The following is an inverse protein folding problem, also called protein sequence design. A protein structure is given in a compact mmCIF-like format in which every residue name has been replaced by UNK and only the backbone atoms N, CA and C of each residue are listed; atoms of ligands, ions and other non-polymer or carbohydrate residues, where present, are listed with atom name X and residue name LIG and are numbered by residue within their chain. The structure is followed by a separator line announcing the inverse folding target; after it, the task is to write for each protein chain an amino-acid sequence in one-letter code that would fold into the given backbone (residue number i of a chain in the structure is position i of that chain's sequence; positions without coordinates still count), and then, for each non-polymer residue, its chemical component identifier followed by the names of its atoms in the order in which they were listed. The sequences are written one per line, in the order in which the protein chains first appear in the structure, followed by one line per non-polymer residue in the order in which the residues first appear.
data_IF_002856390788
#
_entry.id   IF_002856390788
#
_cell.length_a   1.000
_cell.length_b   1.000
_cell.length_c   1.000
_cell.angle_alpha   90.00
_cell.angle_beta   90.00
_cell.angle_gamma   90.00
#
_symmetry.space_group_name_H-M   'P 1'
#
loop_
_entity.id
_entity.type
_entity.pdbx_description
1 polymer ?
#
# COMPACT_ATOMS: atom_id res chain seq x y z
N UNK A 1 26.02 -20.47 2.85
CA UNK A 1 24.51 -19.24 2.91
C UNK A 1 24.98 -18.48 2.19
N UNK A 2 23.62 -17.99 1.75
CA UNK A 2 23.45 -16.67 0.59
C UNK A 2 24.07 -15.44 1.60
N UNK A 3 24.84 -14.28 1.70
CA UNK A 3 25.06 -13.25 1.75
C UNK A 3 24.56 -12.46 2.18
N UNK A 4 23.50 -12.29 1.36
CA UNK A 4 22.59 -11.54 1.59
C UNK A 4 21.37 -11.87 2.70
N UNK A 5 20.95 -13.00 2.58
CA UNK A 5 20.14 -13.95 3.60
C UNK A 5 20.62 -13.27 5.04
N UNK A 6 22.13 -13.99 5.06
CA UNK A 6 23.04 -13.35 6.16
C UNK A 6 23.15 -12.16 7.04
N UNK A 7 22.45 -11.21 5.73
CA UNK A 7 23.01 -9.81 6.19
C UNK A 7 21.50 -9.25 6.62
N UNK A 8 20.30 -9.97 6.15
CA UNK A 8 19.02 -9.82 6.70
C UNK A 8 18.65 -10.50 7.85
N UNK A 9 19.40 -11.54 8.14
CA UNK A 9 18.66 -12.12 9.52
C UNK A 9 19.88 -11.37 10.78
N UNK A 10 21.01 -10.43 9.79
CA UNK A 10 21.97 -10.11 11.05
C UNK A 10 21.27 -8.78 11.50
N UNK A 11 20.22 -8.30 10.84
CA UNK A 11 19.70 -6.91 10.83
C UNK A 11 18.57 -6.72 10.98
N UNK A 12 17.42 -8.06 10.91
CA UNK A 12 16.45 -8.52 11.10
C UNK A 12 15.34 -7.23 11.81
N UNK A 13 16.01 -6.90 13.24
CA UNK A 13 15.28 -5.78 14.13
C UNK A 13 14.72 -4.74 13.20
N UNK A 14 15.90 -4.35 12.42
CA UNK A 14 16.29 -2.76 11.90
C UNK A 14 15.22 -2.80 10.50
N UNK A 15 14.42 -3.40 10.21
CA UNK A 15 13.41 -3.51 8.90
C UNK A 15 12.37 -4.24 9.12
N UNK A 16 11.36 -4.03 8.53
CA UNK A 16 9.92 -4.42 8.63
C UNK A 16 9.96 -5.56 7.79
N UNK A 17 9.37 -6.51 7.71
CA UNK A 17 9.12 -7.26 6.60
C UNK A 17 7.76 -8.36 6.22
N UNK A 18 7.57 -8.31 5.26
CA UNK A 18 6.09 -8.51 4.68
C UNK A 18 6.01 -9.74 3.66
N UNK A 19 5.09 -10.18 3.53
CA UNK A 19 5.26 -11.33 2.57
C UNK A 19 4.73 -10.81 1.34
N UNK A 20 5.93 -11.43 0.13
CA UNK A 20 5.81 -11.03 -1.23
C UNK A 20 5.77 -12.43 -2.26
N UNK A 21 5.30 -13.58 -1.40
CA UNK A 21 5.09 -14.89 -2.27
C UNK A 21 6.42 -15.71 -2.59
N UNK A 22 6.61 -16.74 -2.61
CA UNK A 22 7.43 -17.32 -2.09
C UNK A 22 8.50 -17.39 -3.57
N UNK A 23 7.84 -17.48 -4.95
CA UNK A 23 8.76 -17.69 -6.30
C UNK A 23 8.30 -15.98 -6.90
N UNK A 24 7.64 -15.27 -6.59
CA UNK A 24 7.38 -14.54 -6.96
C UNK A 24 6.03 -14.90 -8.39
N UNK A 25 5.55 -15.70 -8.71
CA UNK A 25 4.85 -16.16 -10.13
C UNK A 25 3.51 -15.15 -9.30
N UNK A 26 2.94 -14.79 -10.77
CA UNK A 26 1.99 -14.28 -10.99
C UNK A 26 0.45 -15.55 -10.57
N UNK A 27 -0.44 -14.00 -10.04
CA UNK A 27 -1.95 -15.57 -9.88
C UNK A 27 -3.16 -14.82 -10.70
N UNK A 28 -2.78 -14.05 -11.83
CA UNK A 28 -4.12 -13.17 -12.03
C UNK A 28 -4.69 -15.28 -12.87
N UNK A 29 -5.89 -14.79 -13.35
CA UNK A 29 -7.22 -15.72 -13.80
C UNK A 29 -6.18 -16.91 -14.47
N UNK A 30 -6.77 -17.97 -14.96
CA UNK A 30 -6.03 -19.20 -15.73
C UNK A 30 -6.33 -18.87 -17.02
N UNK A 31 -6.02 -19.19 -17.52
CA UNK A 31 -5.79 -19.21 -19.51
C UNK A 31 -7.34 -19.52 -19.83
N UNK A 32 -8.23 -19.01 -21.08
CA UNK A 32 -9.28 -19.54 -21.04
C UNK A 32 -9.16 -19.99 -22.71
N UNK A 33 -8.94 -21.12 -23.63
CA UNK A 33 -9.16 -22.13 -22.77
C UNK A 33 -7.57 -22.63 -22.11
N UNK A 34 -8.23 -23.21 -20.99
CA UNK A 34 -7.21 -23.62 -19.58
C UNK A 34 -6.18 -24.67 -20.53
N UNK A 35 -5.85 -24.94 -21.87
CA UNK A 35 -4.03 -25.62 -21.91
C UNK A 35 -3.75 -24.31 -22.77
N UNK A 36 -4.23 -22.86 -22.90
CA UNK A 36 -3.29 -22.00 -23.32
C UNK A 36 -1.83 -21.67 -22.60
N UNK A 37 -0.64 -21.17 -23.40
CA UNK A 37 -0.51 -20.74 -22.73
C UNK A 37 -0.07 -19.12 -22.49
N UNK A 38 0.13 -18.62 -21.67
CA UNK A 38 -0.02 -17.08 -20.96
C UNK A 38 1.48 -16.54 -21.33
N UNK A 39 1.54 -15.42 -21.50
CA UNK A 39 2.87 -14.61 -22.18
C UNK A 39 3.90 -14.37 -21.17
N UNK A 40 3.31 -14.84 -19.71
CA UNK A 40 4.03 -14.18 -18.79
C UNK A 40 3.39 -15.74 -17.60
N UNK A 41 4.74 -16.12 -16.62
CA UNK A 41 4.20 -17.26 -15.93
C UNK A 41 3.43 -17.29 -14.80
N UNK A 42 2.06 -18.26 -14.92
CA UNK A 42 1.06 -17.55 -13.66
C UNK A 42 0.67 -19.25 -13.52
N UNK A 43 -0.13 -19.09 -11.89
CA UNK A 43 -0.67 -20.09 -11.23
C UNK A 43 -1.60 -20.08 -11.18
N UNK A 44 -2.47 -21.55 -11.91
CA UNK A 44 -3.93 -21.78 -12.65
C UNK A 44 -4.32 -22.70 -11.54
N UNK A 45 -3.31 -22.88 -10.26
CA UNK A 45 -4.75 -23.82 -9.72
C UNK A 45 -4.38 -23.46 -8.01
N UNK A 46 -5.75 -23.48 -7.48
CA UNK A 46 -5.70 -23.47 -5.86
C UNK A 46 -4.93 -23.96 -4.81
N UNK A 47 -4.37 -24.92 -5.05
CA UNK A 47 -3.45 -25.23 -4.36
C UNK A 47 -1.77 -25.05 -4.67
N UNK A 48 -1.39 -24.57 -5.84
CA UNK A 48 -0.22 -23.97 -6.07
C UNK A 48 -0.22 -22.24 -5.42
N UNK A 49 -1.31 -21.33 -6.24
CA UNK A 49 -1.83 -20.68 -5.04
C UNK A 49 -1.36 -20.52 -3.60
N UNK A 50 -2.05 -21.16 -2.94
CA UNK A 50 -2.00 -20.85 -1.72
C UNK A 50 -0.74 -21.87 -1.15
N UNK A 51 0.40 -22.64 -2.37
CA UNK A 51 1.49 -23.18 -1.71
C UNK A 51 2.67 -22.17 -1.65
N UNK A 52 2.26 -20.85 -2.46
CA UNK A 52 3.19 -19.84 -2.80
C UNK A 52 3.22 -18.99 -1.30
N UNK A 53 1.49 -18.79 -0.90
CA UNK A 53 1.62 -17.57 0.57
C UNK A 53 2.54 -18.99 1.86
N UNK A 54 1.64 -19.80 1.52
CA UNK A 54 2.47 -20.55 2.82
C UNK A 54 4.15 -21.29 3.18
N UNK A 55 4.64 -21.40 1.66
CA UNK A 55 6.23 -21.40 1.58
C UNK A 55 6.82 -20.01 2.00
N UNK A 56 6.51 -18.93 1.68
CA UNK A 56 7.23 -18.36 1.61
C UNK A 56 7.08 -17.96 3.29
N UNK A 57 5.74 -17.71 4.28
CA UNK A 57 5.46 -17.71 5.55
C UNK A 57 6.34 -18.65 6.44
N UNK A 58 6.59 -19.83 5.76
CA UNK A 58 7.91 -21.48 6.11
C UNK A 58 8.94 -20.43 5.89
N UNK A 59 9.39 -20.00 4.72
CA UNK A 59 10.93 -19.15 5.21
C UNK A 59 11.05 -18.45 5.87
N UNK A 60 10.23 -17.59 6.53
CA UNK A 60 9.76 -16.43 7.03
C UNK A 60 9.90 -16.60 8.76
N UNK A 61 9.71 -18.50 8.69
CA UNK A 61 9.80 -18.64 10.47
C UNK A 61 11.09 -19.37 10.38
N UNK A 62 11.83 -19.95 9.34
CA UNK A 62 12.98 -20.83 9.16
C UNK A 62 14.36 -19.21 9.62
N UNK A 63 13.94 -18.18 9.32
CA UNK A 63 14.69 -17.01 9.22
C UNK A 63 14.49 -16.17 10.43
N UNK A 64 13.56 -16.32 11.35
CA UNK A 64 13.05 -15.96 12.73
C UNK A 64 13.24 -14.52 12.25
N UNK A 65 12.56 -14.04 10.85
CA UNK A 65 11.83 -12.69 11.27
C UNK A 65 11.10 -11.80 12.28
N UNK A 66 11.05 -11.07 12.46
CA UNK A 66 10.03 -10.61 13.61
C UNK A 66 8.33 -10.05 13.08
N UNK A 67 7.77 -10.22 14.20
CA UNK A 67 6.11 -10.16 13.61
C UNK A 67 4.98 -10.95 12.75
N UNK A 68 5.47 -11.80 12.41
CA UNK A 68 5.31 -13.01 11.66
C UNK A 68 3.44 -13.29 11.84
N UNK A 69 3.25 -13.36 12.86
CA UNK A 69 1.97 -13.52 13.77
C UNK A 69 0.75 -12.63 12.69
N UNK A 70 1.45 -11.16 13.30
CA UNK A 70 0.76 -10.24 12.76
C UNK A 70 1.02 -10.00 11.18
N UNK A 71 1.75 -10.21 10.46
CA UNK A 71 1.83 -10.31 9.02
C UNK A 71 0.96 -11.55 8.40
N UNK A 72 0.98 -12.06 8.60
CA UNK A 72 0.21 -13.56 8.45
C UNK A 72 -1.40 -12.46 7.93
N UNK A 73 -1.72 -12.35 8.32
CA UNK A 73 -3.12 -11.04 8.04
C UNK A 73 -2.72 -10.88 6.69
N UNK A 74 -1.72 -10.55 6.38
CA UNK A 74 -1.16 -9.09 5.11
C UNK A 74 -0.56 -10.19 3.82
N UNK A 75 -0.89 -9.90 2.42
CA UNK A 75 -0.16 -10.17 1.51
C UNK A 75 0.20 -9.11 0.58
N UNK A 76 1.52 -9.27 -0.28
CA UNK A 76 1.50 -8.24 -1.76
C UNK A 76 1.59 -9.56 -2.61
N UNK A 77 0.54 -9.48 -3.44
CA UNK A 77 1.08 -10.68 -4.53
C UNK A 77 2.57 -9.98 -5.43
N UNK A 78 2.63 -11.26 -5.98
CA UNK A 78 3.86 -10.97 -7.63
C UNK A 78 3.05 -9.90 -8.13
N UNK A 79 3.86 -8.92 -8.83
CA UNK A 79 3.57 -7.82 -9.46
C UNK A 79 1.95 -7.59 -9.12
N UNK A 80 1.27 -7.57 -7.98
CA UNK A 80 0.22 -7.26 -7.57
C UNK A 80 -0.77 -7.90 -8.19
N UNK A 81 -0.46 -8.77 -8.75
CA UNK A 81 -1.29 -9.83 -9.44
C UNK A 81 -2.67 -10.82 -8.62
N UNK A 82 -3.51 -11.03 -9.56
CA UNK A 82 -4.86 -11.46 -8.87
C UNK A 82 -6.03 -10.67 -8.88
N UNK A 83 -5.79 -9.22 -8.51
CA UNK A 83 -6.43 -8.28 -8.71
C UNK A 83 -6.99 -7.99 -9.65
N UNK A 84 -6.78 -8.29 -10.99
CA UNK A 84 -7.11 -7.83 -12.24
C UNK A 84 -6.92 -9.34 -13.14
N UNK A 85 -7.03 -9.31 -14.28
CA UNK A 85 -7.24 -10.25 -15.28
C UNK A 85 -6.51 -9.79 -16.71
N UNK A 86 -5.08 -9.63 -17.21
CA UNK A 86 -4.83 -9.86 -17.82
C UNK A 86 -4.35 -10.50 -19.25
N UNK A 87 -5.85 -10.50 -19.37
CA UNK A 87 -5.65 -12.09 -20.32
C UNK A 87 -4.65 -13.02 -20.64
N UNK A 88 -3.73 -13.47 -19.99
CA UNK A 88 -2.56 -14.29 -20.72
C UNK A 88 -1.47 -13.60 -21.28
N UNK A 89 -1.88 -12.12 -21.33
CA UNK A 89 -1.14 -11.40 -22.65
C UNK A 89 -0.17 -10.08 -21.82
N UNK A 90 0.26 -9.49 -22.65
CA UNK A 90 1.47 -7.90 -22.31
C UNK A 90 0.41 -6.81 -22.66
N UNK A 91 -0.33 -7.32 -23.27
CA UNK A 91 -1.33 -6.48 -23.51
C UNK A 91 -2.27 -5.56 -22.92
N UNK A 92 -1.93 -4.57 -22.06
CA UNK A 92 -2.60 -3.97 -20.79
C UNK A 92 -4.08 -2.74 -21.52
N UNK A 93 -4.34 -3.21 -22.99
CA UNK A 93 -5.58 -2.62 -23.43
C UNK A 93 -6.45 -3.78 -23.43
N UNK A 94 -6.17 -4.97 -23.15
CA UNK A 94 -7.29 -6.00 -23.13
C UNK A 94 -7.69 -6.67 -21.17
N UNK A 95 -6.71 -5.85 -20.40
CA UNK A 95 -6.93 -6.32 -19.22
C UNK A 95 -8.21 -5.66 -19.03
N UNK A 96 -8.80 -7.31 -17.71
CA UNK A 96 -10.27 -6.62 -16.89
C UNK A 96 -9.70 -6.12 -16.07
N UNK A 97 -10.66 -4.77 -15.63
CA UNK A 97 -10.33 -4.32 -14.44
C UNK A 97 -10.81 -5.10 -13.16
N UNK A 98 -10.56 -4.82 -12.18
CA UNK A 98 -11.36 -5.41 -10.91
C UNK A 98 -12.41 -5.24 -10.36
N UNK A 99 -12.88 -3.92 -11.09
CA UNK A 99 -14.31 -3.85 -10.81
C UNK A 99 -15.56 -4.23 -11.66
N UNK A 100 -14.89 -5.27 -13.20
CA UNK A 100 -15.55 -5.52 -14.16
C UNK A 100 -15.19 -7.20 -14.17
N UNK A 101 -15.14 -7.76 -12.89
CA UNK A 101 -14.79 -9.11 -13.05
C UNK A 101 -13.26 -9.58 -13.20
N UNK A 102 -12.63 -8.67 -13.23
CA UNK A 102 -11.17 -9.60 -13.13
C UNK A 102 -10.26 -10.12 -12.27
N UNK A 103 -10.82 -10.27 -10.88
CA UNK A 103 -10.15 -10.64 -10.19
C UNK A 103 -9.87 -11.97 -10.02
N UNK A 104 -8.77 -12.81 -9.71
CA UNK A 104 -9.05 -14.11 -9.53
C UNK A 104 -9.71 -15.22 -8.96
N UNK A 105 -10.82 -15.96 -9.28
CA UNK A 105 -11.13 -16.51 -7.48
C UNK A 105 -10.69 -17.34 -6.86
N UNK A 106 -9.96 -18.11 -7.45
CA UNK A 106 -8.81 -19.04 -7.15
C UNK A 106 -7.85 -18.27 -6.03
N UNK A 107 -7.39 -16.99 -6.38
CA UNK A 107 -6.38 -16.54 -5.73
C UNK A 107 -7.15 -16.13 -4.11
N UNK A 108 -8.54 -15.47 -4.81
CA UNK A 108 -9.45 -14.67 -3.32
C UNK A 108 -9.43 -15.69 -2.52
N UNK A 109 -9.80 -17.20 -2.81
CA UNK A 109 -9.63 -18.36 -1.87
C UNK A 109 -8.78 -18.77 -1.78
N UNK A 110 -7.43 -19.02 -2.49
CA UNK A 110 -6.22 -19.28 -1.41
C UNK A 110 -6.18 -18.21 -0.38
N UNK A 111 -5.98 -16.84 -0.69
CA UNK A 111 -5.77 -15.74 0.76
C UNK A 111 -6.26 -16.32 1.61
N UNK A 112 -7.72 -16.50 1.44
CA UNK A 112 -8.70 -16.50 2.51
C UNK A 112 -8.57 -18.33 3.14
N UNK A 113 -8.24 -19.18 2.66
CA UNK A 113 -8.07 -20.75 3.49
C UNK A 113 -6.67 -20.29 4.28
N UNK A 114 -5.58 -19.41 3.84
CA UNK A 114 -4.09 -19.10 4.78
C UNK A 114 -4.47 -18.13 5.82
N UNK A 115 -5.75 -17.24 5.78
CA UNK A 115 -6.19 -16.10 6.80
C UNK A 115 -5.45 -15.23 6.67
N UNK A 116 -5.16 -14.49 5.14
CA UNK A 116 -4.85 -13.36 4.64
C UNK A 116 -5.99 -12.36 4.90
N UNK A 117 -6.24 -11.63 5.33
CA UNK A 117 -7.23 -10.22 5.95
C UNK A 117 -7.08 -9.01 4.60
N UNK A 118 -5.89 -9.00 4.79
CA UNK A 118 -5.50 -7.85 4.13
C UNK A 118 -4.53 -8.25 2.69
N UNK A 119 -4.95 -7.52 1.41
CA UNK A 119 -4.29 -7.68 0.24
C UNK A 119 -4.12 -6.18 -0.15
N UNK A 120 -2.78 -6.35 -0.84
CA UNK A 120 -1.85 -5.09 -1.09
C UNK A 120 -2.69 -4.95 -2.71
N UNK A 121 -2.54 -3.62 -3.14
CA UNK A 121 -3.25 -3.30 -4.53
C UNK A 121 -2.65 -1.71 -4.78
N UNK A 122 -2.53 -2.06 -6.31
CA UNK A 122 -1.84 -0.70 -7.10
C UNK A 122 -2.81 0.42 -7.24
N UNK A 123 -3.01 1.35 -6.43
CA UNK A 123 -3.62 2.20 -6.97
C UNK A 123 -4.05 3.34 -8.47
N UNK A 124 -2.53 2.96 -9.04
CA UNK A 124 -2.97 3.23 -10.91
C UNK A 124 -3.76 2.29 -11.34
N UNK A 125 -4.37 1.18 -10.56
CA UNK A 125 -5.08 0.44 -11.85
C UNK A 125 -6.60 0.21 -11.10
N UNK A 126 -7.01 0.68 -11.92
CA UNK A 126 -8.94 1.04 -12.26
C UNK A 126 -9.71 0.09 -10.76
N UNK A 127 -10.35 0.50 -10.08
CA UNK A 127 -11.37 0.00 -8.79
C UNK A 127 -9.93 -0.59 -8.13
N UNK A 128 -8.74 -0.31 -7.62
CA UNK A 128 -8.10 -0.67 -6.86
C UNK A 128 -7.49 0.70 -6.19
N UNK A 129 -7.90 1.58 -6.23
CA UNK A 129 -7.51 2.98 -5.63
C UNK A 129 -8.70 3.16 -4.67
N UNK A 130 -8.95 2.17 -4.22
CA UNK A 130 -10.03 2.51 -2.52
C UNK A 130 -9.82 1.75 -2.16
N UNK A 131 -9.90 2.42 -0.16
CA UNK A 131 -10.06 1.51 0.42
C UNK A 131 -10.95 0.65 0.48
N UNK A 132 -11.61 -0.73 0.41
CA UNK A 132 -12.74 -1.32 0.38
C UNK A 132 -12.55 -2.87 0.42
N UNK A 133 -13.78 -3.70 1.81
CA UNK A 133 -14.06 -4.53 1.76
C UNK A 133 -13.97 -5.38 0.22
N UNK A 134 -13.59 -6.88 -0.47
CA UNK A 134 -13.95 -7.18 -1.42
C UNK A 134 -14.98 -8.24 -1.70
N UNK A 135 -16.51 -7.51 -1.56
CA UNK A 135 -17.13 -8.12 -1.32
C UNK A 135 -17.81 -8.55 -2.73
N UNK A 136 -17.33 -8.01 -3.90
CA UNK A 136 -18.21 -8.76 -5.28
C UNK A 136 -17.12 -9.63 -5.42
N UNK A 137 -16.11 -10.46 -4.80
CA UNK A 137 -15.89 -11.95 -5.17
C UNK A 137 -16.27 -13.00 -4.29
N UNK A 138 -17.02 -14.07 -4.37
CA UNK A 138 -16.91 -15.50 -3.49
C UNK A 138 -15.48 -16.09 -3.06
N UNK A 139 -15.28 -15.93 -1.99
CA UNK A 139 -13.62 -16.60 -1.85
C UNK A 139 -13.97 -18.09 -0.95
N UNK A 140 -15.31 -18.23 -0.40
CA UNK A 140 -15.64 -19.18 0.54
C UNK A 140 -15.18 -18.86 2.01
N UNK A 141 -14.76 -18.02 2.25
CA UNK A 141 -14.75 -17.12 3.40
C UNK A 141 -16.37 -16.60 3.58
N UNK A 142 -16.44 -17.01 5.20
CA UNK A 142 -17.36 -15.89 5.78
C UNK A 142 -17.05 -14.18 5.97
N UNK A 143 -15.56 -13.57 6.02
CA UNK A 143 -15.11 -12.38 6.28
C UNK A 143 -14.46 -12.30 4.84
N UNK A 144 -15.00 -11.25 4.51
CA UNK A 144 -14.45 -10.70 3.10
C UNK A 144 -12.61 -9.74 3.09
N UNK A 145 -11.74 -9.75 2.26
CA UNK A 145 -10.45 -9.11 2.87
C UNK A 145 -10.71 -7.97 2.24
N UNK A 146 -9.77 -7.06 3.07
CA UNK A 146 -10.02 -5.42 2.52
C UNK A 146 -8.72 -5.49 1.46
N UNK A 147 -9.01 -4.39 0.46
CA UNK A 147 -8.09 -4.21 -0.32
C UNK A 147 -7.50 -2.96 0.45
N UNK A 148 -6.05 -3.28 0.22
CA UNK A 148 -5.18 -1.54 0.63
C UNK A 148 -4.29 -1.38 -0.05
N UNK A 149 -4.59 0.01 -0.81
CA UNK A 149 -4.27 0.36 -2.07
C UNK A 149 -2.14 1.30 -1.37
N UNK A 150 -1.69 1.28 -2.61
CA UNK A 150 -0.74 1.32 -2.44
C UNK A 150 -0.33 2.61 -3.24
N UNK A 151 0.58 3.67 -3.10
CA UNK A 151 1.04 4.37 -4.57
C UNK A 151 2.40 3.89 -5.02
N UNK A 152 2.18 4.06 -6.64
CA UNK A 152 3.71 3.41 -7.09
C UNK A 152 4.37 4.85 -7.26
N UNK A 153 5.52 4.39 -7.34
CA UNK A 153 6.18 5.61 -7.39
C UNK A 153 6.92 5.88 -8.69
N UNK A 154 7.24 6.64 -9.73
CA UNK A 154 7.87 6.71 -10.87
C UNK A 154 9.65 6.65 -11.21
N UNK A 155 9.70 5.70 -9.68
CA UNK A 155 11.27 4.86 -9.40
C UNK A 155 10.95 3.57 -9.82
N UNK A 156 11.10 3.59 -10.88
CA UNK A 156 10.71 2.12 -11.60
C UNK A 156 11.34 0.41 -11.31
N UNK A 157 10.50 -0.57 -11.32
CA UNK A 157 11.18 -1.84 -10.16
C UNK A 157 12.18 -2.37 -10.69
N UNK A 158 12.65 -1.92 -12.19
CA UNK A 158 14.07 -2.25 -13.34
C UNK A 158 14.99 -1.51 -13.00
N UNK A 159 14.74 -0.32 -12.42
CA UNK A 159 16.07 0.46 -12.61
C UNK A 159 16.98 0.64 -11.41
N UNK A 160 18.41 0.79 -11.57
CA UNK A 160 19.73 0.73 -10.13
C UNK A 160 20.10 1.79 -10.25
N UNK A 161 20.39 2.60 -11.35
CA UNK A 161 20.78 4.30 -11.11
C UNK A 161 19.88 5.54 -12.06
N UNK A 162 20.38 6.55 -11.78
CA UNK A 162 20.22 7.48 -12.29
C UNK A 162 19.61 7.98 -13.92
N UNK A 163 20.89 7.40 -14.64
CA UNK A 163 20.70 7.29 -16.21
C UNK A 163 19.60 6.59 -16.70
N UNK A 164 19.16 5.45 -15.90
CA UNK A 164 18.67 4.16 -16.49
C UNK A 164 17.38 5.04 -16.24
N UNK A 165 16.62 5.63 -14.89
CA UNK A 165 15.48 5.78 -14.42
C UNK A 165 15.35 7.51 -15.56
N UNK A 166 16.37 7.72 -15.69
CA UNK A 166 15.83 9.05 -16.84
C UNK A 166 15.44 8.70 -18.53
N UNK A 167 16.20 7.60 -18.71
CA UNK A 167 15.79 6.77 -19.59
C UNK A 167 14.26 6.62 -19.99
N UNK A 168 13.98 5.84 -18.83
CA UNK A 168 12.44 4.88 -18.84
C UNK A 168 11.95 5.86 -18.39
N UNK A 169 11.64 7.21 -17.86
CA UNK A 169 10.95 8.05 -17.56
C UNK A 169 10.65 8.80 -18.70
N UNK A 170 12.08 9.64 -19.19
CA UNK A 170 11.52 9.82 -20.89
C UNK A 170 10.91 8.96 -21.45
N UNK A 171 11.44 8.22 -22.15
CA UNK A 171 10.30 7.02 -22.44
C UNK A 171 9.02 6.84 -22.61
N UNK A 172 8.66 6.68 -21.39
CA UNK A 172 7.44 6.19 -20.70
C UNK A 172 6.74 7.97 -21.04
N UNK A 173 6.77 8.96 -20.40
CA UNK A 173 5.44 9.97 -20.54
C UNK A 173 6.38 10.74 -21.56
N UNK A 174 7.53 10.98 -22.79
CA UNK A 174 7.27 11.97 -23.63
C UNK A 174 7.95 11.21 -25.09
N UNK A 175 8.77 10.36 -25.03
CA UNK A 175 9.60 9.95 -26.26
C UNK A 175 8.41 8.77 -26.95
N UNK A 176 7.77 7.96 -26.43
CA UNK A 176 6.93 7.24 -27.15
C UNK A 176 5.95 7.98 -27.98
N UNK A 177 5.23 8.98 -27.32
CA UNK A 177 4.59 9.89 -27.99
C UNK A 177 5.46 10.44 -29.36
N UNK A 178 6.20 11.05 -28.73
CA UNK A 178 7.26 11.68 -29.81
C UNK A 178 7.40 10.90 -31.05
N UNK A 179 7.87 9.90 -30.71
CA UNK A 179 8.19 8.68 -31.83
C UNK A 179 6.73 8.36 -32.72
N UNK A 180 5.25 8.15 -32.14
CA UNK A 180 4.17 7.93 -32.41
C UNK A 180 3.60 8.97 -33.03
N UNK A 181 4.08 10.10 -33.40
CA UNK A 181 4.00 11.16 -34.65
C UNK A 181 3.02 12.43 -33.37
N UNK A 182 2.72 11.96 -31.85
CA UNK A 182 1.59 12.55 -31.41
C UNK A 182 2.82 14.01 -30.60
N UNK A 183 1.83 14.88 -29.79
CA UNK A 183 2.55 15.73 -29.21
C UNK A 183 2.36 15.73 -27.88
N UNK A 184 3.01 15.30 -27.39
CA UNK A 184 3.27 14.91 -25.28
C UNK A 184 2.44 16.45 -24.27
N UNK A 185 2.23 17.15 -25.55
CA UNK A 185 2.04 17.94 -24.19
C UNK A 185 0.12 18.16 -24.46
N UNK A 186 -0.35 17.99 -25.69
CA UNK A 186 -2.03 17.15 -25.43
C UNK A 186 -2.28 16.27 -24.77
N UNK A 187 -1.64 15.26 -24.59
CA UNK A 187 -1.79 13.65 -23.33
C UNK A 187 -1.61 13.64 -22.03
N UNK A 188 -2.56 13.56 -21.89
CA UNK A 188 -3.26 13.44 -20.28
C UNK A 188 -1.72 12.14 -19.65
N UNK A 189 -1.25 13.27 -18.58
CA UNK A 189 -0.40 12.39 -17.80
C UNK A 189 1.25 12.51 -18.32
N UNK A 190 1.30 13.02 -19.86
CA UNK A 190 2.60 13.06 -20.25
C UNK A 190 3.36 14.32 -19.93
N UNK A 191 4.48 14.41 -20.38
CA UNK A 191 5.48 16.00 -20.15
C UNK A 191 5.71 16.33 -21.47
N UNK A 192 5.68 17.59 -21.62
CA UNK A 192 5.91 18.33 -22.41
C UNK A 192 7.55 18.32 -22.88
N UNK A 193 8.34 17.89 -22.33
CA UNK A 193 9.69 18.14 -22.66
C UNK A 193 10.05 16.81 -21.35
N UNK A 194 11.04 16.17 -22.10
CA UNK A 194 12.21 15.01 -21.27
C UNK A 194 12.91 15.92 -19.70
N UNK A 195 12.90 14.93 -19.14
CA UNK A 195 13.25 15.38 -17.59
C UNK A 195 14.33 14.85 -16.94
N UNK A 196 15.38 15.50 -16.59
CA UNK A 196 16.83 15.63 -15.69
C UNK A 196 16.26 14.62 -14.38
N UNK A 197 17.13 13.65 -13.95
CA UNK A 197 17.12 13.42 -12.90
C UNK A 197 16.79 14.38 -11.54
N UNK A 198 17.31 15.36 -11.44
CA UNK A 198 16.70 16.41 -10.22
C UNK A 198 15.39 16.54 -10.78
N UNK A 199 15.14 17.24 -11.88
CA UNK A 199 13.60 17.71 -12.65
C UNK A 199 12.78 16.38 -11.72
N UNK A 200 12.89 14.76 -12.14
CA UNK A 200 12.28 13.72 -11.69
C UNK A 200 11.83 13.83 -10.13
N UNK A 201 12.97 14.01 -9.27
CA UNK A 201 13.13 13.87 -7.79
C UNK A 201 11.95 15.24 -7.88
N UNK A 202 12.21 16.33 -8.01
CA UNK A 202 11.22 17.36 -7.80
C UNK A 202 9.61 16.87 -8.27
N UNK A 203 9.36 16.62 -9.48
CA UNK A 203 7.89 15.64 -9.57
C UNK A 203 7.43 14.74 -8.60
N UNK A 204 8.59 13.72 -8.59
CA UNK A 204 8.34 13.14 -7.41
C UNK A 204 7.92 13.45 -6.23
N UNK A 205 8.49 14.31 -5.32
CA UNK A 205 8.57 14.80 -4.28
C UNK A 205 7.08 15.57 -4.12
N UNK A 206 6.58 16.15 -5.18
CA UNK A 206 5.45 17.35 -5.24
C UNK A 206 4.21 15.97 -5.05
N UNK A 207 4.53 15.25 -6.31
CA UNK A 207 3.44 13.62 -5.97
C UNK A 207 3.16 13.37 -4.68
N UNK A 208 4.66 12.53 -3.94
CA UNK A 208 4.21 11.88 -2.85
C UNK A 208 3.61 12.86 -1.89
N UNK A 209 4.45 14.30 -1.93
CA UNK A 209 3.38 15.06 -0.75
C UNK A 209 2.19 15.18 -1.34
N UNK A 210 1.55 15.67 -2.02
CA UNK A 210 0.19 15.16 -2.32
C UNK A 210 -0.43 14.30 -1.34
N UNK A 211 -0.14 13.01 -1.62
CA UNK A 211 -0.61 11.61 -1.06
C UNK A 211 -0.65 11.93 0.20
N UNK A 212 0.95 12.33 0.65
CA UNK A 212 0.88 12.55 2.63
C UNK A 212 -0.42 13.75 2.93
N UNK A 213 -0.54 14.67 2.10
CA UNK A 213 -1.57 15.47 2.95
C UNK A 213 -3.30 15.12 2.56
N UNK A 214 -3.63 14.00 1.80
CA UNK A 214 -4.53 13.18 1.57
C UNK A 214 -4.83 12.90 2.84
N UNK A 215 -3.98 12.64 4.52
CA UNK A 215 -4.30 11.89 5.67
C UNK A 215 -4.77 9.96 4.90
N UNK A 216 -4.30 9.41 3.75
CA UNK A 216 -4.89 7.97 3.65
C UNK A 216 -3.68 7.39 4.24
N UNK A 217 -3.54 6.23 4.47
CA UNK A 217 -2.23 5.35 5.35
C UNK A 217 -1.47 4.78 4.18
N UNK A 218 -1.83 5.10 3.09
CA UNK A 218 -1.23 3.90 2.00
C UNK A 218 0.14 4.50 1.71
N UNK A 219 0.99 3.19 1.71
CA UNK A 219 2.21 3.37 1.05
C UNK A 219 2.96 3.73 -0.03
N UNK A 220 3.97 4.56 -0.18
CA UNK A 220 4.75 4.50 -1.61
C UNK A 220 5.01 3.09 -1.95
N UNK A 221 4.77 2.53 -3.08
CA UNK A 221 5.82 1.41 -3.27
C UNK A 221 6.91 1.21 -4.22
N UNK A 222 8.28 0.31 -3.92
CA UNK A 222 9.91 0.68 -4.27
C UNK A 222 9.69 -1.22 -4.64
N UNK A 223 11.37 -0.99 -5.09
CA UNK A 223 11.36 -2.79 -5.39
C UNK A 223 13.18 -2.77 -5.34
N UNK A 224 13.50 -3.94 -5.16
CA UNK A 224 15.08 -3.97 -4.45
C UNK A 224 16.34 -3.53 -5.29
N UNK A 225 16.14 -3.22 -6.41
CA UNK A 225 16.78 -2.82 -7.55
C UNK A 225 16.81 -1.12 -7.13
N UNK A 226 15.99 -0.54 -6.36
CA UNK A 226 15.84 0.73 -6.48
C UNK A 226 17.30 0.70 -5.38
N UNK A 227 17.17 0.24 -4.53
CA UNK A 227 17.99 -0.14 -3.24
C UNK A 227 19.75 -0.16 -4.25
N UNK A 228 19.93 -0.68 -5.31
CA UNK A 228 21.51 -0.56 -5.30
C UNK A 228 22.08 0.43 -5.76
N UNK A 229 23.03 0.28 -4.81
CA UNK A 229 24.37 1.33 -4.82
C UNK A 229 24.91 1.53 -6.01
N UNK A 230 24.52 3.01 -6.28
CA UNK A 230 25.49 3.21 -8.02
C UNK A 230 26.39 3.94 -7.97
N UNK A 231 26.33 4.26 -7.05
CA UNK A 231 28.31 5.24 -6.89
C UNK A 231 29.11 4.74 -5.59
N UNK A 232 30.23 5.30 -5.30
CA UNK A 232 31.23 5.12 -4.21
C UNK A 232 30.79 5.57 -3.11
N UNK A 233 29.80 6.39 -3.04
CA UNK A 233 29.34 7.05 -1.50
C UNK A 233 27.95 6.56 -1.33
N UNK A 234 27.89 5.28 -1.89
CA UNK A 234 25.82 4.50 -1.08
C UNK A 234 25.17 5.11 -1.83
N UNK A 235 24.92 5.97 -2.55
CA UNK A 235 23.14 6.93 -2.39
C UNK A 235 22.57 5.31 -3.81
N UNK A 236 21.53 5.69 -3.58
CA UNK A 236 20.60 4.92 -4.01
C UNK A 236 19.21 5.53 -4.36
N UNK A 237 18.62 5.10 -5.39
CA UNK A 237 17.40 5.89 -6.29
C UNK A 237 16.48 6.04 -5.25
N UNK A 238 15.97 5.07 -4.10
CA UNK A 238 15.01 5.26 -3.08
C UNK A 238 15.59 6.33 -2.23
N UNK A 239 16.32 6.30 -1.99
CA UNK A 239 17.18 7.27 -0.77
C UNK A 239 16.85 8.88 -1.54
N UNK A 240 17.77 8.77 -2.68
CA UNK A 240 17.30 9.66 -3.18
C UNK A 240 15.82 10.70 -3.40
N UNK A 241 15.21 9.89 -3.32
CA UNK A 241 13.65 10.10 -3.41
C UNK A 241 12.69 10.51 -2.13
N UNK A 242 13.49 9.84 -1.04
CA UNK A 242 13.38 9.97 0.32
C UNK A 242 13.81 11.44 0.34
N UNK A 243 14.69 11.99 0.16
CA UNK A 243 15.34 13.07 0.45
C UNK A 243 15.06 14.36 -0.31
N UNK A 244 14.60 13.76 -1.50
CA UNK A 244 13.81 15.10 -2.02
C UNK A 244 12.17 15.08 -1.71
N UNK A 245 11.78 13.89 -0.75
CA UNK A 245 9.99 14.12 -0.38
C UNK A 245 9.96 14.54 0.68
N UNK A 246 11.10 14.66 1.96
CA UNK A 246 11.76 14.99 2.98
C UNK A 246 11.61 16.65 3.01
N UNK A 247 12.45 17.02 1.77
CA UNK A 247 12.68 18.25 2.16
C UNK A 247 11.40 19.07 1.63
N UNK A 248 10.82 18.64 0.66
CA UNK A 248 9.48 19.33 0.63
C UNK A 248 8.65 19.82 1.65
N UNK A 249 8.50 17.83 2.35
CA UNK A 249 7.65 17.99 3.52
C UNK A 249 7.87 19.38 4.40
N UNK A 250 9.01 19.16 4.79
CA UNK A 250 9.62 19.53 6.30
C UNK A 250 9.79 20.96 6.19
N UNK A 251 9.52 21.92 4.29
CA UNK A 251 9.11 23.33 3.93
C UNK A 251 7.76 23.53 4.61
N UNK A 252 7.25 22.78 4.90
CA UNK A 252 5.72 22.95 4.64
C UNK A 252 4.63 22.66 6.31
N UNK A 253 5.62 21.29 6.56
CA UNK A 253 5.37 20.79 8.03
C UNK A 253 5.88 20.39 9.19
N UNK A 254 5.92 20.32 10.29
CA UNK A 254 6.80 20.03 11.42
C UNK A 254 5.89 18.95 11.90
N UNK A 255 5.19 17.99 11.43
CA UNK A 255 4.71 17.51 11.89
C UNK A 255 5.91 15.81 11.66
N UNK A 256 5.80 15.24 12.96
CA UNK A 256 6.07 13.95 12.67
C UNK A 256 5.71 13.23 11.60
N UNK A 257 6.56 12.48 10.62
CA UNK A 257 5.92 11.59 10.28
C UNK A 257 6.07 9.77 10.37
N UNK A 258 4.94 9.15 10.62
CA UNK A 258 4.81 7.57 10.79
C UNK A 258 4.93 6.95 10.04
N UNK A 259 6.05 6.05 10.25
CA UNK A 259 6.57 4.42 9.77
C UNK A 259 5.17 3.70 10.05
N UNK A 260 4.25 2.97 9.44
CA UNK A 260 3.65 2.27 10.35
C UNK A 260 3.88 0.57 9.71
N UNK A 261 3.94 -0.45 10.46
CA UNK A 261 3.83 -1.55 9.93
C UNK A 261 2.36 -1.68 8.75
N UNK A 262 2.89 -2.97 7.89
CA UNK A 262 1.65 -2.66 6.62
C UNK A 262 1.00 -3.57 7.55
N UNK A 263 0.43 -4.28 8.36
CA UNK A 263 -0.50 -5.01 9.18
C UNK A 263 -1.71 -3.70 9.85
N UNK A 264 -0.34 -3.22 10.39
CA UNK A 264 -1.17 -1.99 11.36
C UNK A 264 -2.30 -1.00 10.34
N UNK A 265 -1.88 -1.00 9.44
CA UNK A 265 -2.62 -0.32 8.20
C UNK A 265 -3.86 -0.87 8.03
N UNK A 266 -3.22 -1.82 7.50
CA UNK A 266 -4.69 -3.22 7.85
C UNK A 266 -5.53 -2.80 8.63
N UNK A 267 -5.37 -3.18 10.10
CA UNK A 267 -5.91 -3.07 11.03
C UNK A 267 -6.59 -1.18 11.35
N UNK A 268 -6.18 -0.22 11.16
CA UNK A 268 -6.49 1.07 11.18
C UNK A 268 -7.56 1.33 9.94
N UNK A 269 -7.41 0.76 9.10
CA UNK A 269 -8.39 0.59 7.56
C UNK A 269 -9.31 -0.02 8.14
N UNK A 270 -9.39 -0.91 8.27
CA UNK A 270 -10.73 -2.43 8.51
C UNK A 270 -11.73 -1.13 9.86
N UNK A 271 -10.92 -0.60 11.03
CA UNK A 271 -11.66 0.28 11.98
C UNK A 271 -11.93 1.34 10.97
N UNK A 272 -11.36 2.42 10.47
CA UNK A 272 -11.55 3.38 9.53
C UNK A 272 -12.88 3.06 8.35
N UNK A 273 -12.96 1.65 8.11
CA UNK A 273 -14.06 1.38 7.17
C UNK A 273 -15.40 1.46 8.27
N UNK A 274 -15.48 1.05 9.57
CA UNK A 274 -16.56 0.40 10.14
C UNK A 274 -17.02 1.64 10.67
N UNK A 275 -15.74 2.64 11.11
CA UNK A 275 -16.48 3.67 11.45
C UNK A 275 -17.49 4.68 10.58
N UNK A 276 -16.55 4.30 9.16
CA UNK A 276 -17.47 5.35 8.36
C UNK A 276 -18.78 4.91 7.82
N UNK A 277 -18.89 3.02 8.56
CA UNK A 277 -20.38 2.79 8.06
C UNK A 277 -21.50 3.61 9.32
N UNK A 278 -20.45 3.74 10.38
CA UNK A 278 -21.70 4.20 11.44
C UNK A 278 -21.97 5.70 11.76
N UNK A 279 -22.98 5.45 12.58
CA UNK A 279 -23.38 7.34 12.74
C UNK A 279 -22.85 7.47 14.20
N UNK A 280 -21.60 8.18 14.12
CA UNK A 280 -21.15 8.96 15.42
C UNK A 280 -22.08 9.78 15.79
N UNK A 281 -22.05 10.54 17.06
CA UNK A 281 -22.92 11.50 17.89
C UNK A 281 -21.54 12.21 18.67
N UNK A 282 -21.69 13.06 18.91
CA UNK A 282 -20.90 13.88 20.05
C UNK A 282 -21.64 15.44 20.52
N UNK A 283 -21.41 15.25 21.52
CA UNK A 283 -21.78 16.30 22.09
C UNK A 283 -21.11 17.07 23.06
N UNK A 284 -20.43 18.37 22.77
CA UNK A 284 -19.34 18.93 23.90
C UNK A 284 -20.24 20.30 24.77
N UNK A 285 -20.30 19.28 26.14
CA UNK A 285 -20.33 20.52 27.16
C UNK A 285 -19.23 21.46 27.46
N UNK A 286 -19.55 22.70 27.20
CA UNK A 286 -18.40 23.41 27.69
C UNK A 286 -18.05 24.04 28.57
N UNK A 287 -19.30 24.41 29.48
CA UNK A 287 -19.57 23.80 30.87
C UNK A 287 -18.74 23.10 31.74
N UNK A 288 -18.87 22.40 31.53
CA UNK A 288 -17.86 20.82 32.38
C UNK A 288 -16.84 20.45 31.43
N UNK A 289 -16.63 21.03 30.22
CA UNK A 289 -15.46 20.94 29.28
C UNK A 289 -15.56 19.13 29.39
N UNK A 290 -16.71 18.62 28.83
CA UNK A 290 -16.69 16.87 28.46
C UNK A 290 -17.32 17.10 27.35
N UNK A 291 -16.87 16.27 26.52
CA UNK A 291 -17.57 15.50 24.86
C UNK A 291 -18.76 14.11 25.31
N UNK A 292 -19.74 14.39 25.33
CA UNK A 292 -20.41 13.10 25.03
C UNK A 292 -20.46 12.53 23.97
N UNK A 293 -19.66 11.32 24.13
CA UNK A 293 -20.04 10.48 22.30
C UNK A 293 -20.76 9.20 22.34
N UNK A 294 -21.48 8.68 21.20
CA UNK A 294 -22.01 7.47 20.80
C UNK A 294 -22.36 7.07 19.79
N UNK A 295 -22.59 5.96 19.20
CA UNK A 295 -22.90 5.50 17.86
C UNK A 295 -24.00 4.66 17.63
N UNK A 296 -24.30 4.77 16.42
CA UNK A 296 -25.58 3.47 16.19
C UNK A 296 -25.30 1.98 16.37
N UNK A 297 -23.91 1.79 16.15
CA UNK A 297 -23.43 0.21 16.10
C UNK A 297 -22.04 0.44 17.28
N UNK A 298 -21.89 -0.49 17.40
CA UNK A 298 -20.28 -0.48 18.12
C UNK A 298 -19.33 -0.30 17.14
N UNK A 299 -18.67 0.83 17.56
CA UNK A 299 -17.09 1.04 17.04
C UNK A 299 -16.14 1.04 17.71
N UNK A 300 -15.46 -0.10 17.83
CA UNK A 300 -14.45 -0.11 19.66
C UNK A 300 -12.95 0.89 19.20
N UNK A 301 -12.50 1.19 18.28
CA UNK A 301 -11.38 1.92 18.20
C UNK A 301 -11.50 3.27 17.54
N UNK A 302 -12.65 4.09 17.97
CA UNK A 302 -12.74 5.41 17.07
C UNK A 302 -11.67 6.07 17.74
N UNK A 303 -10.57 6.53 17.04
CA UNK A 303 -9.88 7.65 16.86
C UNK A 303 -10.16 9.06 17.24
N UNK A 304 -9.63 9.37 18.06
CA UNK A 304 -10.29 10.90 18.95
C UNK A 304 -9.02 11.86 19.03
N UNK A 305 -9.19 12.91 18.49
CA UNK A 305 -7.97 13.93 18.84
C UNK A 305 -8.71 15.43 19.53
N UNK A 306 -7.99 15.60 21.09
CA UNK A 306 -8.32 16.53 21.66
C UNK A 306 -9.16 16.18 22.99
N UNK A 307 -9.07 14.78 23.25
CA UNK A 307 -9.59 14.24 24.60
C UNK A 307 -8.34 13.76 25.57
N UNK A 308 -9.39 13.97 26.57
CA UNK A 308 -8.48 13.58 27.80
C UNK A 308 -7.32 12.09 27.89
N UNK A 309 -6.24 12.08 27.67
CA UNK A 309 -5.30 10.55 27.66
C UNK A 309 -4.77 10.69 26.25
N UNK A 310 -4.05 9.12 26.11
CA UNK A 310 -3.49 9.27 24.71
C UNK A 310 -1.94 9.61 24.38
N UNK A 311 -1.81 9.53 23.63
CA UNK A 311 -0.54 9.77 22.60
C UNK A 311 -0.34 11.25 22.56
N UNK A 312 0.52 12.05 22.30
CA UNK A 312 0.47 13.47 21.85
C UNK A 312 1.07 12.95 20.78
N UNK A 313 0.30 13.94 19.69
CA UNK A 313 1.13 14.19 18.19
C UNK A 313 0.34 15.39 17.67
N UNK A 314 1.46 16.00 17.07
CA UNK A 314 1.12 17.45 16.50
C UNK A 314 0.91 18.63 17.72
N UNK A 315 0.96 18.26 18.62
CA UNK A 315 0.74 19.28 19.86
C UNK A 315 -0.59 19.22 20.48
N UNK A 316 -1.53 18.19 19.78
CA UNK A 316 -2.41 17.46 20.43
C UNK A 316 -2.91 15.93 20.94
N UNK A 317 -3.83 15.61 22.25
CA UNK A 317 -3.90 14.23 22.64
C UNK A 317 -4.59 13.71 21.19
N UNK A 318 -4.09 11.95 21.15
CA UNK A 318 -4.85 11.38 20.09
C UNK A 318 -5.10 10.10 20.87
N UNK A 319 -6.05 9.40 20.87
CA UNK A 319 -6.63 8.48 21.64
C UNK A 319 -7.63 7.13 20.45
N UNK A 320 -7.38 6.16 21.08
CA UNK A 320 -8.40 5.36 20.38
C UNK A 320 -9.69 5.19 21.78
N UNK A 321 -10.84 5.27 21.16
CA UNK A 321 -11.64 4.97 22.47
C UNK A 321 -12.76 3.82 21.81
N UNK A 322 -13.94 3.14 22.46
CA UNK A 322 -14.44 2.36 22.07
C UNK A 322 -15.89 2.96 22.51
N UNK A 323 -16.72 3.08 21.17
CA UNK A 323 -18.44 4.03 21.55
C UNK A 323 -19.14 3.18 20.73
N UNK A 324 -20.77 3.00 21.65
CA UNK A 324 -21.39 2.13 20.90
C UNK A 324 -23.17 2.94 21.27
N UNK A 325 -23.90 2.29 21.45
CA UNK A 325 -25.54 3.01 22.01
C UNK A 325 -25.48 3.40 23.16
N UNK A 326 -24.33 3.18 23.86
CA UNK A 326 -24.64 3.96 25.16
C UNK A 326 -23.63 5.14 25.09
N UNK A 327 -24.32 6.51 25.62
CA UNK A 327 -23.16 7.26 25.39
C UNK A 327 -22.59 7.38 26.71
N UNK A 328 -20.73 7.95 26.15
CA UNK A 328 -19.50 8.01 26.73
C UNK A 328 -19.30 9.23 26.70
N UNK A 329 -19.16 10.08 28.43
CA UNK A 329 -18.38 11.44 28.87
C UNK A 329 -17.32 11.43 28.96
N UNK A 330 -16.40 11.96 27.72
CA UNK A 330 -14.95 12.22 28.19
C UNK A 330 -14.38 13.67 28.36
N UNK A 331 -13.54 13.90 29.13
CA UNK A 331 -12.87 15.59 28.90
C UNK A 331 -12.37 15.57 27.90
N UNK A 332 -12.12 16.88 27.41
CA UNK A 332 -11.71 17.27 26.28
C UNK A 332 -10.27 17.87 27.02
N UNK A 333 -9.17 17.49 26.11
CA UNK A 333 -7.98 18.14 26.82
C UNK A 333 -6.95 18.09 25.47
N UNK A 334 -6.74 19.59 24.81
CA UNK A 334 -6.10 19.53 23.81
C UNK A 334 -4.97 20.04 23.43
N UNK A 335 -4.23 20.00 24.34
CA UNK A 335 -2.88 19.93 24.76
C UNK A 335 -2.16 21.19 24.44
N UNK A 336 -2.74 22.59 24.34
CA UNK A 336 -2.45 23.73 23.98
C UNK A 336 -1.58 24.68 24.48
N UNK A 337 -1.37 24.23 26.26
CA UNK A 337 -0.41 24.35 27.09
C UNK A 337 1.33 23.73 27.52
N UNK A 338 1.08 22.96 26.23
CA UNK A 338 2.23 22.00 26.22
C UNK A 338 3.60 22.49 25.55
#
# INVERSE_FOLDING_TARGET
TDDLVAAVVANKANFRFISHTFTHADMDKAPVPANNTCAYPTLTTLAAIQAEITRNRTVWGLLGLPEKSLNNGTLISGNHSGLKDRKCTDDQADDVAFDQGGANPLFLQAAANVGVDYLASDSSQRAQNLEQYITQYDDGSTDDRLMLPRWPTNIFYNVTKPDQLMDEYNYIFHDRFVNAGQDPCQIPGAVCSTRTYAQILQAEADIALRHMLTFNKWPHFFHQTNLAKYDASGNTLQFDWLNAVFTEYERLLKLPVRNFPYYLIGDRTAERLKYKSAVVQAVWNRTTNQVTLSANTAVPNLLVTGLAGGELYGGQLIREIGVNTTPKAITVNRALTQ
#
